data_IF_079305899305
#
_entry.id   IF_079305899305
#
_cell.length_a   1.000
_cell.length_b   1.000
_cell.length_c   1.000
_cell.angle_alpha   90.00
_cell.angle_beta   90.00
_cell.angle_gamma   90.00
#
_symmetry.space_group_name_H-M   'P 1'
#
loop_
_entity.id
_entity.type
_entity.pdbx_description
1 polymer ?
#
# COMPACT_ATOMS: atom_id res chain seq x y z
N UNK A 1 -9.79 -1.77 14.77
CA UNK A 1 -9.80 -1.49 13.53
C UNK A 1 -10.33 -1.60 12.79
N UNK A 2 -11.02 -1.01 11.29
CA UNK A 2 -11.85 -1.54 10.50
C UNK A 2 -11.37 -2.60 9.65
N UNK A 3 -12.12 -3.94 9.49
CA UNK A 3 -12.09 -5.23 9.01
C UNK A 3 -13.08 -4.97 7.61
N UNK A 4 -12.68 -5.06 6.39
CA UNK A 4 -13.59 -5.56 5.40
C UNK A 4 -12.83 -6.85 4.43
N UNK A 5 -13.70 -6.88 3.42
CA UNK A 5 -13.33 -8.39 2.86
C UNK A 5 -13.02 -7.82 1.01
N UNK A 6 -12.52 -8.70 0.29
CA UNK A 6 -12.55 -8.49 -1.21
C UNK A 6 -13.10 -9.94 -1.83
N UNK A 7 -13.80 -9.99 -1.97
CA UNK A 7 -14.22 -11.23 -2.76
C UNK A 7 -14.48 -10.64 -4.52
N UNK A 8 -13.66 -11.66 -5.08
CA UNK A 8 -13.26 -11.45 -6.07
C UNK A 8 -13.36 -10.01 -7.20
N UNK A 9 -12.51 -9.29 -6.19
CA UNK A 9 -11.96 -7.40 -5.93
C UNK A 9 -13.52 -6.78 -6.38
N UNK A 10 -14.67 -7.28 -5.79
CA UNK A 10 -15.58 -6.57 -5.16
C UNK A 10 -15.94 -6.41 -3.32
N UNK A 11 -16.14 -5.44 -2.82
CA UNK A 11 -16.13 -4.81 -1.13
C UNK A 11 -17.08 -5.45 -0.91
N UNK A 12 -16.74 -6.55 0.49
CA UNK A 12 -17.78 -7.10 1.61
C UNK A 12 -17.70 -6.15 2.46
N UNK A 13 -18.53 -5.56 3.28
CA UNK A 13 -18.39 -5.36 4.59
C UNK A 13 -19.06 -6.35 5.86
N UNK A 14 -18.30 -6.42 6.72
CA UNK A 14 -19.15 -6.85 7.92
C UNK A 14 -20.19 -6.88 8.59
N UNK A 15 -21.23 -7.85 9.11
CA UNK A 15 -21.99 -7.73 10.24
C UNK A 15 -21.21 -7.80 11.71
N UNK A 16 -21.08 -6.98 12.67
CA UNK A 16 -20.98 -7.13 13.81
C UNK A 16 -21.99 -7.95 14.60
N UNK A 17 -21.47 -8.99 15.11
CA UNK A 17 -22.15 -9.91 16.35
C UNK A 17 -21.97 -9.62 17.17
N UNK A 18 -23.03 -9.73 18.46
CA UNK A 18 -22.59 -10.02 20.02
C UNK A 18 -21.52 -10.64 20.27
N UNK A 19 -21.00 -11.63 19.43
CA UNK A 19 -19.93 -12.35 20.99
C UNK A 19 -18.33 -11.57 19.91
N UNK A 20 -18.97 -10.63 19.06
CA UNK A 20 -17.33 -10.37 18.77
C UNK A 20 -17.44 -10.19 17.33
N UNK A 21 -17.63 -11.43 16.75
CA UNK A 21 -16.94 -11.69 15.49
C UNK A 21 -17.80 -11.47 13.97
N UNK A 22 -17.03 -11.05 13.32
CA UNK A 22 -17.52 -10.63 12.05
C UNK A 22 -18.22 -11.07 10.64
N UNK A 23 -19.25 -11.09 10.29
CA UNK A 23 -19.87 -12.00 9.99
C UNK A 23 -20.45 -11.17 8.23
N UNK A 24 -19.72 -12.08 7.17
CA UNK A 24 -19.58 -11.76 5.65
C UNK A 24 -20.66 -12.28 5.09
N UNK A 25 -21.47 -12.27 4.42
CA UNK A 25 -22.16 -12.88 2.65
C UNK A 25 -21.28 -12.92 1.50
N UNK A 26 -20.97 -14.49 1.51
CA UNK A 26 -19.97 -14.40 0.28
C UNK A 26 -20.63 -15.59 -0.74
N UNK A 27 -20.59 -15.40 -1.72
CA UNK A 27 -21.11 -16.32 -2.96
C UNK A 27 -19.64 -16.87 -3.25
N UNK A 28 -20.28 -18.12 -3.11
CA UNK A 28 -19.34 -19.38 -3.82
C UNK A 28 -19.71 -19.89 -4.95
N UNK A 29 -18.40 -20.40 -5.53
CA UNK A 29 -17.13 -20.23 -5.36
C UNK A 29 -16.58 -19.57 -5.80
N UNK A 30 -16.08 -18.40 -4.75
CA UNK A 30 -14.99 -17.42 -5.03
C UNK A 30 -13.69 -17.75 -5.86
N UNK A 31 -13.21 -16.67 -6.58
CA UNK A 31 -11.59 -17.34 -7.10
C UNK A 31 -10.19 -16.36 -6.24
N UNK A 32 -10.97 -15.25 -5.34
CA UNK A 32 -9.98 -15.04 -4.07
C UNK A 32 -10.90 -13.67 -3.49
N UNK A 33 -10.76 -14.36 -1.81
CA UNK A 33 -11.08 -13.35 -0.94
C UNK A 33 -9.64 -13.07 0.09
N UNK A 34 -10.16 -11.56 -0.16
CA UNK A 34 -8.96 -11.39 0.87
C UNK A 34 -9.41 -10.26 2.12
N UNK A 35 -8.95 -10.42 3.24
CA UNK A 35 -8.95 -9.87 4.13
C UNK A 35 -8.21 -8.75 4.75
N UNK A 36 -8.51 -7.24 4.34
CA UNK A 36 -8.45 -5.86 4.52
C UNK A 36 -8.29 -5.34 5.76
N UNK A 37 -7.63 -4.39 6.06
CA UNK A 37 -7.18 -4.10 7.76
C UNK A 37 -6.48 -2.80 6.89
N UNK A 38 -6.57 -1.78 8.27
CA UNK A 38 -5.28 -0.77 8.30
C UNK A 38 -4.46 -2.00 9.32
N UNK A 39 -3.28 -1.30 9.50
CA UNK A 39 -2.16 -2.15 9.69
C UNK A 39 -1.23 -1.22 10.52
N UNK A 40 -0.35 -1.97 11.48
CA UNK A 40 0.67 -1.11 12.37
C UNK A 40 2.01 -1.25 12.36
N UNK A 41 3.37 -1.13 12.65
CA UNK A 41 4.22 -1.54 12.77
C UNK A 41 4.58 -1.52 14.66
N UNK A 42 4.89 -2.53 15.11
CA UNK A 42 5.03 -1.94 16.76
C UNK A 42 6.35 -1.56 16.94
N UNK A 43 7.27 -1.55 16.39
CA UNK A 43 8.75 -0.13 16.15
C UNK A 43 8.19 0.84 16.06
N UNK A 44 7.02 1.35 15.24
CA UNK A 44 6.68 2.92 15.60
C UNK A 44 5.40 3.24 16.64
N UNK A 45 5.61 2.00 17.71
CA UNK A 45 4.83 2.17 18.77
C UNK A 45 5.83 1.93 20.06
N UNK A 46 6.93 1.70 19.82
CA UNK A 46 8.45 1.49 21.05
C UNK A 46 8.85 0.28 21.00
N UNK A 47 8.04 -0.41 20.18
CA UNK A 47 8.52 -1.57 20.52
C UNK A 47 9.71 -2.36 19.30
N UNK A 48 11.02 -2.29 19.70
CA UNK A 48 12.14 -1.97 19.00
C UNK A 48 12.28 -3.53 18.31
N UNK A 49 12.20 -4.32 18.45
CA UNK A 49 12.37 -5.51 17.95
C UNK A 49 11.38 -5.80 16.98
N UNK A 50 10.43 -5.48 17.06
CA UNK A 50 9.01 -6.20 16.30
C UNK A 50 9.01 -5.39 15.43
N UNK A 51 9.20 -5.33 13.84
CA UNK A 51 8.91 -4.62 12.88
C UNK A 51 8.38 -5.05 11.60
N UNK A 52 7.40 -5.84 11.95
CA UNK A 52 6.47 -6.83 11.16
C UNK A 52 5.30 -5.62 10.65
N UNK A 53 4.72 -5.73 9.22
CA UNK A 53 3.62 -5.49 9.75
C UNK A 53 2.40 -6.00 10.06
N UNK A 54 1.94 -5.31 10.83
CA UNK A 54 0.39 -6.11 11.85
C UNK A 54 -0.41 -5.39 11.48
N UNK A 55 -1.65 -6.07 10.96
CA UNK A 55 -2.84 -5.76 10.15
C UNK A 55 -4.20 -6.51 12.08
N UNK A 56 -5.00 -7.30 11.33
CA UNK A 56 -5.61 -7.95 12.53
C UNK A 56 -5.40 -8.91 12.75
N UNK A 57 -5.27 -9.25 14.39
CA UNK A 57 -5.01 -10.85 14.62
C UNK A 57 -6.13 -11.77 14.43
N UNK A 58 -6.47 -12.76 13.34
CA UNK A 58 -7.36 -13.84 13.21
C UNK A 58 -7.24 -14.79 14.35
N UNK A 59 -8.31 -15.13 15.10
CA UNK A 59 -8.53 -16.24 16.14
C UNK A 59 -9.23 -17.29 15.62
N UNK A 60 -9.94 -17.52 14.08
CA UNK A 60 -10.33 -18.32 13.48
C UNK A 60 -11.30 -18.03 12.53
N UNK A 61 -11.50 -19.07 11.28
CA UNK A 61 -11.93 -19.06 10.55
C UNK A 61 -13.54 -19.57 10.08
N UNK A 62 -14.45 -19.55 10.17
CA UNK A 62 -16.02 -20.46 10.01
C UNK A 62 -16.78 -19.98 8.60
N UNK A 63 -17.09 -21.21 8.30
CA UNK A 63 -17.83 -21.39 7.12
C UNK A 63 -19.19 -21.95 7.36
N UNK A 64 -20.46 -21.17 7.37
CA UNK A 64 -21.82 -21.91 7.35
C UNK A 64 -22.51 -21.78 6.08
N UNK A 65 -23.92 -22.66 6.12
CA UNK A 65 -24.48 -22.82 4.91
C UNK A 65 -25.70 -23.59 5.25
N UNK A 66 -27.07 -23.04 5.79
CA UNK A 66 -28.03 -24.57 5.36
C UNK A 66 -27.71 -25.20 6.57
N UNK A 67 -26.93 -24.76 7.82
CA UNK A 67 -26.89 -25.45 8.85
C UNK A 67 -25.68 -26.11 9.02
N UNK A 68 -25.01 -26.32 8.51
CA UNK A 68 -23.43 -27.03 7.95
C UNK A 68 -22.53 -26.17 8.26
N UNK A 69 -20.94 -26.84 9.44
CA UNK A 69 -20.27 -25.71 9.71
C UNK A 69 -19.15 -26.03 8.89
N UNK A 70 -18.21 -25.56 8.61
CA UNK A 70 -16.78 -25.91 8.42
C UNK A 70 -15.87 -24.67 9.27
N UNK A 71 -15.22 -24.93 10.32
CA UNK A 71 -13.88 -24.30 10.86
C UNK A 71 -12.57 -24.58 10.34
N UNK A 72 -12.03 -23.59 9.87
CA UNK A 72 -10.51 -23.35 9.56
C UNK A 72 -9.72 -23.10 10.42
N UNK A 73 -8.78 -23.90 10.64
CA UNK A 73 -7.94 -24.39 11.78
C UNK A 73 -6.78 -22.42 11.66
N UNK A 74 -6.56 -22.24 12.38
CA UNK A 74 -5.65 -20.41 12.04
C UNK A 74 -4.47 -20.94 12.43
N UNK A 75 -3.93 -22.31 12.61
CA UNK A 75 -2.99 -22.36 12.43
C UNK A 75 -2.27 -23.79 11.05
N UNK A 76 -3.45 -23.50 10.40
CA UNK A 76 -3.27 -24.12 8.75
C UNK A 76 -2.14 -23.94 8.30
N UNK A 77 -1.15 -24.66 7.65
CA UNK A 77 -0.05 -23.89 7.08
C UNK A 77 -0.51 -23.54 5.75
N UNK A 78 -1.78 -23.37 5.09
CA UNK A 78 -2.18 -22.63 3.93
C UNK A 78 -2.06 -21.16 3.83
N UNK A 79 -2.46 -20.72 5.52
CA UNK A 79 -2.17 -18.97 5.54
C UNK A 79 -0.63 -18.37 5.09
N UNK A 80 -0.62 -18.19 3.96
CA UNK A 80 0.81 -17.43 3.52
C UNK A 80 0.59 -16.42 3.41
N UNK A 81 -0.29 -15.84 1.80
CA UNK A 81 -0.66 -14.45 1.29
C UNK A 81 -1.08 -13.68 2.71
N UNK A 82 0.08 -12.74 2.75
CA UNK A 82 -0.22 -11.28 3.99
C UNK A 82 -0.39 -11.60 5.45
N UNK A 83 -0.17 -12.98 5.73
CA UNK A 83 -0.53 -13.93 6.84
C UNK A 83 1.06 -14.13 7.49
N UNK A 84 1.03 -13.96 8.88
CA UNK A 84 2.06 -14.14 9.34
C UNK A 84 2.22 -15.32 10.43
N UNK A 85 3.23 -15.84 10.95
CA UNK A 85 3.36 -17.42 12.06
C UNK A 85 1.96 -17.24 12.69
N UNK A 86 2.07 -18.23 13.36
CA UNK A 86 1.25 -18.60 14.22
C UNK A 86 1.33 -18.56 15.69
N UNK A 87 0.97 -17.27 16.41
CA UNK A 87 1.28 -17.44 17.73
C UNK A 87 0.25 -17.73 19.24
N UNK A 88 0.82 -18.40 20.17
CA UNK A 88 0.57 -18.93 21.11
C UNK A 88 0.63 -18.00 22.57
N UNK A 89 0.32 -16.69 22.62
CA UNK A 89 0.36 -16.24 23.98
C UNK A 89 0.77 -17.17 25.39
N UNK A 90 1.57 -17.21 25.93
CA UNK A 90 1.90 -17.76 27.52
C UNK A 90 0.46 -17.54 28.49
N UNK A 91 -0.05 -16.49 28.17
CA UNK A 91 -1.41 -16.51 28.72
C UNK A 91 -2.36 -17.06 28.14
N UNK A 92 -2.92 -17.54 27.57
CA UNK A 92 -3.87 -18.08 26.84
C UNK A 92 -3.82 -19.10 25.56
N UNK A 93 -4.20 -20.79 26.08
CA UNK A 93 -4.61 -21.36 25.38
C UNK A 93 -5.03 -21.27 23.87
N UNK A 94 -5.68 -19.68 23.47
CA UNK A 94 -6.00 -19.60 21.97
C UNK A 94 -4.67 -19.55 21.08
N UNK A 95 -4.33 -20.02 20.02
CA UNK A 95 -3.66 -19.62 19.15
C UNK A 95 -4.54 -18.13 18.06
N UNK A 96 -3.22 -17.62 17.47
CA UNK A 96 -3.92 -16.84 16.59
C UNK A 96 -2.88 -16.71 15.65
N UNK A 97 -3.27 -15.29 14.74
CA UNK A 97 -1.68 -15.13 13.66
C UNK A 97 -2.60 -13.79 13.17
N UNK A 98 -1.45 -12.62 13.18
CA UNK A 98 -1.65 -11.95 12.35
C UNK A 98 -1.67 -11.58 11.00
N UNK A 99 -2.51 -10.61 10.56
CA UNK A 99 -2.30 -10.37 9.07
C UNK A 99 -1.47 -9.24 8.96
N UNK A 100 -0.71 -8.86 7.39
CA UNK A 100 -0.40 -7.35 7.27
C UNK A 100 -1.34 -6.13 6.54
N UNK A 101 -2.19 -6.33 7.06
CA UNK A 101 -3.52 -5.71 6.55
C UNK A 101 -3.91 -5.88 5.39
N UNK A 102 -3.46 -6.91 4.48
CA UNK A 102 -4.24 -7.15 2.88
C UNK A 102 -3.93 -9.09 2.63
N UNK A 103 -4.52 -9.54 3.23
CA UNK A 103 -4.13 -11.43 3.49
C UNK A 103 -5.25 -12.11 2.69
N UNK A 104 -4.56 -12.53 1.69
CA UNK A 104 -5.61 -13.64 0.96
C UNK A 104 -5.75 -14.99 1.41
N UNK A 105 -7.15 -15.32 1.84
CA UNK A 105 -7.91 -16.33 2.85
C UNK A 105 -7.05 -17.57 1.28
N UNK A 106 -6.82 -18.98 1.96
CA UNK A 106 -6.21 -20.38 0.54
C UNK A 106 -7.81 -20.23 0.19
N UNK A 107 -7.69 -20.96 -1.21
CA UNK A 107 -8.56 -21.41 -1.74
C UNK A 107 -9.04 -22.66 -1.74
N UNK A 108 -8.15 -23.39 -1.00
CA UNK A 108 -8.14 -24.88 -0.25
C UNK A 108 -8.58 -24.74 0.81
N UNK A 109 -9.34 -23.74 1.60
CA UNK A 109 -10.28 -23.52 2.78
C UNK A 109 -11.23 -23.25 2.18
N UNK A 110 -11.39 -22.90 1.28
CA UNK A 110 -12.60 -22.69 0.25
C UNK A 110 -13.79 -23.84 0.28
N UNK A 111 -15.07 -23.62 1.35
CA UNK A 111 -16.02 -24.85 1.32
C UNK A 111 -16.50 -25.12 -0.03
N UNK A 112 -16.87 -26.63 -0.77
CA UNK A 112 -17.14 -26.58 -1.83
C UNK A 112 -18.42 -26.41 -2.14
N UNK A 113 -19.32 -25.66 -1.80
CA UNK A 113 -20.74 -24.84 -1.27
C UNK A 113 -20.75 -23.97 -2.86
N UNK A 114 -21.93 -24.03 -3.17
CA UNK A 114 -22.27 -23.27 -4.50
C UNK A 114 -23.38 -22.16 -4.31
N UNK A 115 -23.10 -20.46 -4.25
CA UNK A 115 -24.51 -19.42 -4.02
C UNK A 115 -23.79 -19.03 -2.97
N UNK A 116 -24.72 -18.32 -2.10
CA UNK A 116 -24.23 -17.53 -0.56
C UNK A 116 -24.02 -17.99 0.48
N UNK A 117 -23.22 -17.83 0.68
CA UNK A 117 -22.32 -18.87 2.12
C UNK A 117 -21.75 -17.49 3.14
N UNK A 118 -22.34 -18.00 4.78
CA UNK A 118 -21.57 -17.12 5.55
C UNK A 118 -20.43 -17.56 5.87
N UNK A 119 -19.51 -16.29 6.19
CA UNK A 119 -18.34 -16.00 5.76
C UNK A 119 -18.03 -15.88 7.86
N UNK A 120 -17.53 -16.31 8.92
CA UNK A 120 -17.36 -15.66 10.29
C UNK A 120 -15.83 -15.59 10.47
N UNK A 121 -15.08 -14.25 10.91
CA UNK A 121 -13.93 -13.99 11.12
C UNK A 121 -14.39 -13.87 12.82
N UNK A 122 -13.29 -14.62 13.41
CA UNK A 122 -13.02 -14.58 15.00
C UNK A 122 -11.52 -13.56 15.24
N UNK A 123 -11.72 -12.48 15.34
CA UNK A 123 -10.78 -11.32 16.06
C UNK A 123 -10.86 -11.86 17.43
N UNK A 124 -9.36 -11.29 17.77
CA UNK A 124 -8.91 -10.73 19.13
C UNK A 124 -8.86 -9.46 19.31
N UNK A 125 -9.77 -9.36 20.49
CA UNK A 125 -9.82 -8.14 20.94
C UNK A 125 -8.41 -7.51 20.84
N UNK A 126 -8.06 -6.41 20.97
CA UNK A 126 -7.14 -5.19 20.92
C UNK A 126 -6.73 -4.49 22.61
N UNK A 127 -6.36 -5.32 23.64
CA UNK A 127 -6.01 -5.33 24.73
C UNK A 127 -5.07 -4.25 25.49
N UNK A 128 -3.82 -4.24 24.27
CA UNK A 128 -3.02 -2.65 24.19
C UNK A 128 -1.73 -3.78 24.98
N UNK A 129 -1.95 -5.45 24.98
CA UNK A 129 -0.56 -6.15 25.99
C UNK A 129 0.52 -6.48 24.39
N UNK A 130 -0.37 -7.15 23.48
CA UNK A 130 0.42 -7.69 22.70
C UNK A 130 1.70 -7.54 21.89
N UNK A 131 2.71 -7.13 22.35
CA UNK A 131 3.90 -7.01 22.14
C UNK A 131 4.74 -7.65 23.12
N UNK A 132 3.95 -8.93 23.66
CA UNK A 132 4.73 -9.38 24.58
C UNK A 132 5.41 -10.94 23.72
N UNK A 133 6.89 -10.56 23.43
CA UNK A 133 7.43 -11.81 23.40
C UNK A 133 7.84 -12.93 24.41
N UNK A 134 7.50 -14.05 24.13
CA UNK A 134 7.74 -15.32 24.50
C UNK A 134 9.47 -15.83 24.01
N UNK A 135 10.30 -15.00 24.51
CA UNK A 135 11.57 -16.19 24.00
C UNK A 135 11.46 -16.98 24.57
N UNK A 136 11.16 -18.52 24.31
CA UNK A 136 10.97 -19.83 25.18
C UNK A 136 12.70 -20.11 25.39
N UNK A 137 13.05 -20.96 26.42
CA UNK A 137 14.17 -21.26 27.41
C UNK A 137 15.19 -21.61 26.18
N UNK A 138 15.15 -21.60 24.98
CA UNK A 138 16.00 -22.22 23.93
C UNK A 138 16.88 -21.21 23.50
N UNK A 139 16.67 -20.16 23.87
CA UNK A 139 17.65 -18.90 23.13
C UNK A 139 18.79 -18.89 24.29
N UNK A 140 18.84 -19.74 25.37
CA UNK A 140 20.09 -19.56 26.22
C UNK A 140 21.69 -20.25 25.92
N UNK A 141 21.16 -21.61 24.51
CA UNK A 141 22.51 -22.30 24.26
C UNK A 141 23.18 -21.57 23.29
N UNK A 142 23.13 -19.94 22.61
CA UNK A 142 24.05 -19.91 21.66
C UNK A 142 25.24 -18.98 22.49
N UNK A 143 25.50 -18.77 23.64
CA UNK A 143 26.42 -18.46 24.32
C UNK A 143 27.51 -18.95 24.04
N UNK A 144 27.53 -19.87 23.43
CA UNK A 144 29.58 -20.79 23.48
C UNK A 144 29.67 -21.67 22.03
N UNK A 145 29.91 -20.54 20.99
CA UNK A 145 30.78 -20.94 20.30
C UNK A 145 31.40 -20.14 19.75
N UNK A 146 33.03 -20.24 19.16
CA UNK A 146 34.13 -19.24 19.16
C UNK A 146 34.04 -20.06 17.64
N UNK A 147 34.88 -19.36 16.64
CA UNK A 147 34.57 -19.01 14.76
C UNK A 147 35.44 -20.17 14.86
N UNK A 148 35.18 -20.48 13.02
CA UNK A 148 35.68 -20.88 11.98
C UNK A 148 34.88 -22.99 11.93
N UNK A 149 34.27 -23.34 10.88
CA UNK A 149 33.64 -24.38 10.33
C UNK A 149 32.67 -23.66 9.06
N UNK A 150 33.05 -23.81 8.01
CA UNK A 150 32.22 -23.98 7.08
C UNK A 150 31.65 -25.56 7.26
N UNK A 151 30.02 -25.60 7.33
CA UNK A 151 28.91 -26.80 7.02
C UNK A 151 28.42 -27.18 5.42
N UNK A 152 28.66 -28.42 5.20
CA UNK A 152 28.43 -28.76 3.78
C UNK A 152 26.67 -28.41 3.22
N UNK A 153 26.35 -28.38 1.95
CA UNK A 153 25.22 -28.85 1.25
C UNK A 153 24.23 -28.82 1.08
N UNK A 154 24.28 -29.99 2.12
CA UNK A 154 23.68 -31.27 1.66
C UNK A 154 22.02 -31.64 2.56
N UNK A 155 21.64 -30.68 3.19
CA UNK A 155 20.89 -30.61 4.40
C UNK A 155 19.18 -29.64 4.29
N UNK A 156 19.50 -29.12 2.66
CA UNK A 156 17.79 -28.59 1.97
C UNK A 156 17.40 -28.97 1.43
N UNK A 157 16.54 -29.80 1.13
CA UNK A 157 15.10 -30.11 -0.05
C UNK A 157 14.92 -28.73 -1.30
N UNK A 158 15.60 -29.30 -2.50
CA UNK A 158 15.01 -27.90 -3.33
C UNK A 158 13.51 -27.41 -3.27
N UNK A 159 13.05 -25.91 -2.65
CA UNK A 159 12.02 -25.60 -2.49
C UNK A 159 12.02 -25.33 -3.91
N UNK A 160 10.65 -26.00 -4.55
CA UNK A 160 9.65 -25.66 -5.91
C UNK A 160 9.02 -24.97 -5.65
N UNK A 161 8.76 -23.75 -4.93
CA UNK A 161 7.98 -22.36 -5.03
C UNK A 161 7.92 -21.65 -5.77
N UNK A 162 6.58 -21.69 -6.57
CA UNK A 162 6.99 -20.39 -7.84
C UNK A 162 6.47 -19.23 -6.96
N UNK A 163 6.99 -17.63 -6.56
CA UNK A 163 6.81 -16.76 -6.25
C UNK A 163 5.76 -15.77 -7.08
N UNK A 164 4.48 -15.82 -6.49
CA UNK A 164 3.42 -15.49 -7.59
C UNK A 164 3.40 -13.65 -7.38
N UNK A 165 4.21 -13.22 -7.54
CA UNK A 165 3.59 -11.05 -7.13
C UNK A 165 2.12 -11.19 -7.58
N UNK A 166 1.42 -10.98 -6.34
CA UNK A 166 0.01 -10.44 -6.77
C UNK A 166 0.08 -8.93 -6.13
N UNK A 167 -0.30 -8.71 -7.49
CA UNK A 167 -0.67 -7.06 -7.60
C UNK A 167 -2.38 -7.06 -8.25
N UNK A 168 -2.72 -6.69 -6.95
CA UNK A 168 -4.49 -6.91 -7.73
C UNK A 168 -4.73 -4.84 -7.89
N UNK A 169 -4.54 -5.29 -9.41
CA UNK A 169 -5.04 -4.07 -10.18
C UNK A 169 -6.71 -4.51 -11.04
N UNK A 170 -7.27 -4.10 -9.79
CA UNK A 170 -8.75 -3.72 -10.40
C UNK A 170 -9.12 -2.31 -10.52
N UNK A 171 -9.83 -2.06 -11.61
CA UNK A 171 -10.00 -0.61 -11.96
C UNK A 171 -11.66 -0.56 -10.90
N UNK A 172 -11.09 0.65 -9.78
CA UNK A 172 -12.31 0.89 -8.81
C UNK A 172 -12.93 1.81 -9.34
N UNK A 173 -14.54 1.17 -9.64
CA UNK A 173 -15.53 2.02 -10.12
C UNK A 173 -15.87 3.40 -9.52
N UNK A 174 -15.28 3.41 -8.55
CA UNK A 174 -15.68 4.57 -7.23
C UNK A 174 -17.02 4.44 -6.31
N UNK A 175 -17.31 3.36 -6.60
CA UNK A 175 -18.98 2.86 -5.40
C UNK A 175 -18.45 2.11 -4.45
N UNK A 176 -18.15 3.06 -3.52
CA UNK A 176 -17.99 2.64 -1.79
C UNK A 176 -19.52 2.98 -1.51
N UNK A 177 -20.57 2.28 -1.10
CA UNK A 177 -21.33 2.81 0.02
C UNK A 177 -21.21 4.20 0.83
N UNK A 178 -21.13 5.33 0.31
CA UNK A 178 -20.47 6.61 1.06
C UNK A 178 -21.08 6.67 2.12
N UNK A 179 -19.99 6.01 3.47
CA UNK A 179 -19.74 7.00 4.35
C UNK A 179 -19.02 8.36 3.71
N UNK A 180 -19.57 9.57 4.79
CA UNK A 180 -19.29 10.78 4.33
C UNK A 180 -17.90 10.72 4.66
N UNK A 181 -16.88 10.50 3.49
CA UNK A 181 -15.84 11.05 4.20
C UNK A 181 -15.92 12.43 4.70
N UNK A 182 -14.54 12.55 6.46
CA UNK A 182 -14.41 13.85 6.54
C UNK A 182 -14.25 14.68 5.87
N UNK A 183 -14.07 16.46 5.71
CA UNK A 183 -13.58 17.12 5.06
C UNK A 183 -12.30 17.24 4.42
N UNK A 184 -11.28 16.88 5.17
CA UNK A 184 -9.70 16.62 5.26
C UNK A 184 -10.05 15.34 3.84
N UNK A 185 -10.66 14.41 4.43
CA UNK A 185 -10.23 13.05 3.23
C UNK A 185 -10.99 13.43 2.05
N UNK A 186 -11.97 14.05 1.87
CA UNK A 186 -12.69 14.70 0.50
C UNK A 186 -11.63 15.21 -0.26
N UNK A 187 -11.24 16.26 0.63
CA UNK A 187 -10.69 16.83 0.12
C UNK A 187 -9.20 15.89 -0.61
N UNK A 188 -8.71 15.64 0.12
CA UNK A 188 -7.29 15.01 -0.25
C UNK A 188 -7.80 13.78 -1.55
N UNK A 189 -9.01 13.05 -1.28
CA UNK A 189 -9.22 12.46 -2.26
C UNK A 189 -9.48 12.74 -3.77
N UNK A 190 -9.09 14.15 -4.11
CA UNK A 190 -9.32 14.78 -5.58
C UNK A 190 -7.79 14.60 -6.08
N UNK A 191 -6.92 14.36 -5.83
CA UNK A 191 -5.76 14.63 -5.65
C UNK A 191 -4.85 13.42 -5.97
N UNK A 192 -3.51 13.47 -6.98
CA UNK A 192 -2.87 12.46 -7.28
C UNK A 192 -1.41 13.03 -7.44
N UNK A 193 -0.23 11.70 -6.94
CA UNK A 193 1.07 12.40 -7.20
C UNK A 193 1.89 12.48 -8.03
N UNK A 194 2.24 13.33 -8.70
CA UNK A 194 3.21 12.98 -9.64
C UNK A 194 4.86 12.87 -9.11
N UNK A 195 4.83 12.29 -7.76
CA UNK A 195 6.28 11.72 -7.61
C UNK A 195 7.01 12.56 -5.96
N UNK A 196 8.20 12.95 -6.43
CA UNK A 196 9.70 13.38 -5.58
C UNK A 196 9.47 12.49 -4.88
N UNK A 197 8.69 12.36 -3.77
CA UNK A 197 8.50 11.28 -2.38
C UNK A 197 7.28 10.76 -2.58
N UNK A 198 7.06 10.41 -1.00
CA UNK A 198 5.25 9.69 -0.64
C UNK A 198 5.07 10.53 -0.09
N UNK A 199 5.33 11.62 0.20
CA UNK A 199 4.67 12.12 1.61
C UNK A 199 3.26 12.71 1.14
N UNK A 200 2.30 13.37 -0.07
CA UNK A 200 1.29 13.30 -0.09
C UNK A 200 0.22 11.80 -0.34
N UNK A 201 0.95 10.86 -0.35
CA UNK A 201 -0.03 9.71 -0.09
C UNK A 201 0.31 9.44 1.26
N UNK A 202 1.52 9.70 1.77
CA UNK A 202 1.38 9.53 3.25
C UNK A 202 0.09 10.58 4.10
N UNK A 203 -0.12 11.73 3.80
CA UNK A 203 -1.11 12.23 3.61
C UNK A 203 -2.63 11.88 3.81
N UNK A 204 -2.90 11.16 2.82
CA UNK A 204 -3.61 11.17 1.99
C UNK A 204 -4.26 9.62 2.85
N UNK A 205 -3.51 8.62 3.71
CA UNK A 205 -2.84 7.40 4.01
C UNK A 205 -3.73 7.75 5.87
N UNK A 206 -3.36 8.91 5.74
CA UNK A 206 -3.10 9.48 7.21
C UNK A 206 -5.15 9.64 7.49
N UNK A 207 -5.80 10.15 6.65
CA UNK A 207 -7.00 9.99 6.48
C UNK A 207 -7.74 9.46 5.73
N UNK A 208 -7.24 8.22 6.13
CA UNK A 208 -7.98 7.06 5.37
C UNK A 208 -8.12 6.57 3.87
N UNK A 209 -7.87 7.86 3.15
CA UNK A 209 -7.54 7.99 1.72
C UNK A 209 -6.87 6.86 0.71
N UNK A 210 -7.65 5.81 0.75
CA UNK A 210 -6.81 4.70 0.00
C UNK A 210 -7.16 4.52 -1.60
N UNK A 211 -6.47 5.63 -2.47
CA UNK A 211 -6.81 5.76 -3.70
C UNK A 211 -6.51 4.32 -3.82
N UNK A 212 -6.78 4.03 -6.10
CA UNK A 212 -6.61 3.47 -6.87
C UNK A 212 -4.61 3.23 -7.08
N UNK A 213 -4.01 2.18 -7.21
CA UNK A 213 -2.40 2.82 -7.53
C UNK A 213 -2.59 3.54 -8.27
N UNK A 214 -1.70 4.23 -7.86
CA UNK A 214 -1.08 5.19 -9.47
C UNK A 214 0.64 5.03 -9.48
N UNK A 215 1.18 5.50 -10.55
CA UNK A 215 2.61 5.46 -11.05
C UNK A 215 3.54 5.95 -9.40
N UNK A 216 3.22 7.00 -9.52
CA UNK A 216 3.97 8.12 -8.87
C UNK A 216 3.76 8.27 -7.69
N UNK A 217 3.16 7.84 -6.99
CA UNK A 217 2.06 7.79 -5.56
C UNK A 217 3.33 7.10 -4.53
N UNK A 218 4.11 6.31 -4.91
CA UNK A 218 4.85 5.91 -3.93
C UNK A 218 6.28 5.79 -4.31
N UNK A 219 6.16 6.73 -5.72
CA UNK A 219 7.56 6.60 -5.97
C UNK A 219 9.05 7.71 -5.64
N UNK A 220 10.33 7.47 -5.66
CA UNK A 220 11.21 8.65 -5.26
C UNK A 220 11.43 9.08 -6.90
N UNK A 221 11.77 9.83 -7.52
CA UNK A 221 11.62 10.74 -8.90
C UNK A 221 12.71 12.29 -8.72
N UNK A 222 12.97 12.93 -9.20
CA UNK A 222 13.25 14.12 -9.43
C UNK A 222 12.50 14.90 -10.03
N UNK A 223 12.02 16.27 -10.59
CA UNK A 223 11.68 17.18 -11.53
C UNK A 223 11.59 16.54 -12.68
N UNK A 224 13.38 16.69 -12.92
CA UNK A 224 13.52 16.44 -14.22
C UNK A 224 13.42 15.31 -14.95
N UNK A 225 13.00 13.59 -13.88
CA UNK A 225 13.12 12.72 -14.36
C UNK A 225 11.07 12.62 -14.88
N UNK A 226 10.34 13.50 -14.11
CA UNK A 226 9.16 13.93 -14.19
C UNK A 226 8.93 14.72 -15.66
N UNK A 227 9.60 15.69 -15.55
CA UNK A 227 9.33 16.82 -16.87
C UNK A 227 9.45 15.89 -17.78
N UNK A 228 10.50 14.70 -18.16
CA UNK A 228 10.97 14.16 -19.30
C UNK A 228 10.30 13.27 -19.36
N UNK A 229 9.91 12.61 -18.59
CA UNK A 229 8.38 11.73 -18.43
C UNK A 229 7.33 11.69 -18.75
N UNK A 230 7.09 12.93 -19.06
CA UNK A 230 5.56 13.62 -19.72
C UNK A 230 5.68 13.56 -20.57
N UNK A 231 6.77 14.48 -21.14
CA UNK A 231 6.97 15.06 -22.60
C UNK A 231 7.06 13.69 -23.30
N UNK A 232 8.08 12.77 -22.87
CA UNK A 232 8.10 11.70 -23.88
C UNK A 232 6.77 10.22 -23.50
N UNK A 233 5.62 10.58 -22.63
CA UNK A 233 4.70 9.66 -22.37
C UNK A 233 5.13 8.68 -21.27
N UNK A 234 6.55 8.68 -21.07
CA UNK A 234 7.08 8.04 -20.14
C UNK A 234 8.06 6.45 -20.79
N UNK A 235 7.77 6.85 -22.23
CA UNK A 235 8.37 5.45 -23.46
C UNK A 235 9.49 4.62 -22.32
N UNK A 236 9.54 3.38 -22.78
CA UNK A 236 10.24 2.76 -22.23
C UNK A 236 9.87 2.09 -20.70
N UNK A 237 9.30 2.74 -20.22
CA UNK A 237 8.89 2.49 -18.70
C UNK A 237 8.53 0.93 -18.53
N UNK A 238 8.90 -0.38 -17.91
CA UNK A 238 8.55 -1.26 -17.90
C UNK A 238 8.93 -1.48 -18.86
N UNK A 239 10.11 -1.53 -19.34
CA UNK A 239 11.08 -2.27 -20.96
C UNK A 239 12.33 -2.79 -19.70
N UNK A 240 12.00 -4.29 -19.85
CA UNK A 240 13.46 -5.11 -19.16
C UNK A 240 15.44 -4.64 -19.28
N UNK A 241 15.52 -3.87 -20.38
CA UNK A 241 16.84 -3.32 -20.98
C UNK A 241 17.14 -1.79 -20.44
N UNK A 242 15.91 -1.46 -19.48
CA UNK A 242 15.97 0.34 -18.75
C UNK A 242 15.43 -0.37 -16.99
N UNK A 243 14.57 -1.02 -17.19
CA UNK A 243 14.33 -1.36 -15.97
C UNK A 243 15.15 -2.30 -14.77
N UNK A 244 15.90 -1.84 -13.66
CA UNK A 244 16.36 -2.97 -12.73
C UNK A 244 15.78 -3.02 -11.89
N UNK A 245 16.11 -4.67 -11.16
CA UNK A 245 15.75 -4.73 -9.76
C UNK A 245 16.89 -4.83 -8.67
N UNK A 246 17.14 -3.64 -7.31
CA UNK A 246 18.29 -3.62 -6.81
C UNK A 246 18.00 -3.86 -5.53
N UNK A 247 19.18 -5.07 -4.59
CA UNK A 247 18.79 -5.59 -3.64
C UNK A 247 19.48 -3.61 -2.38
N UNK A 248 18.74 -3.51 -1.87
CA UNK A 248 19.18 -2.34 -0.62
C UNK A 248 18.82 -2.66 0.42
N UNK A 249 20.02 -2.09 1.39
CA UNK A 249 19.89 -2.29 2.69
C UNK A 249 18.24 -2.64 3.49
N UNK A 250 17.22 -2.22 3.02
CA UNK A 250 15.52 -2.08 3.33
C UNK A 250 15.04 -3.36 2.53
N UNK A 251 14.91 -3.03 1.54
CA UNK A 251 14.22 -4.12 0.54
C UNK A 251 14.91 -4.07 -1.27
N UNK A 252 14.54 -4.61 -1.64
CA UNK A 252 14.25 -4.71 -2.85
C UNK A 252 13.45 -3.69 -3.51
N UNK A 253 14.18 -2.92 -4.26
CA UNK A 253 13.73 -1.62 -5.15
C UNK A 253 13.83 -1.76 -6.93
N UNK A 254 12.51 -1.51 -7.64
CA UNK A 254 12.94 -1.19 -8.80
C UNK A 254 13.14 0.12 -9.62
N UNK A 255 14.23 0.11 -10.25
CA UNK A 255 14.86 1.50 -10.72
C UNK A 255 14.78 1.74 -12.35
N UNK A 256 14.66 2.98 -12.29
CA UNK A 256 14.36 3.43 -14.13
C UNK A 256 14.96 4.58 -14.31
N UNK A 257 14.64 5.09 -15.40
CA UNK A 257 15.50 6.18 -15.87
C UNK A 257 14.69 7.35 -15.35
N UNK A 258 13.39 7.06 -14.91
CA UNK A 258 12.49 8.20 -14.72
C UNK A 258 12.09 8.22 -13.60
N UNK A 259 12.15 7.13 -12.39
CA UNK A 259 11.45 6.59 -11.30
C UNK A 259 12.52 5.35 -10.33
N UNK A 260 12.28 5.52 -9.07
CA UNK A 260 12.49 4.51 -8.14
C UNK A 260 11.05 4.15 -7.33
N UNK A 261 10.82 2.88 -6.76
CA UNK A 261 10.18 1.75 -6.35
C UNK A 261 10.35 0.85 -5.45
N UNK A 262 9.84 1.48 -4.10
CA UNK A 262 10.03 0.02 -3.24
C UNK A 262 9.00 -1.35 -3.91
N UNK A 263 9.46 -2.44 -3.39
CA UNK A 263 9.31 -3.26 -3.95
C UNK A 263 8.45 -4.41 -2.46
N UNK A 264 8.87 -3.85 -1.81
CA UNK A 264 8.66 -4.00 -0.02
C UNK A 264 8.84 -5.89 0.31
N UNK A 265 9.95 -6.16 -0.77
CA UNK A 265 10.61 -7.76 -0.77
C UNK A 265 11.92 -6.86 0.46
N UNK A 266 11.65 -7.29 1.42
CA UNK A 266 12.99 -7.37 2.95
C UNK A 266 13.43 -8.45 2.81
N UNK A 267 13.59 -9.52 2.19
CA UNK A 267 14.70 -10.38 2.21
C UNK A 267 15.25 -10.62 0.82
N UNK A 268 16.60 -11.04 0.61
CA UNK A 268 17.52 -11.29 -0.46
C UNK A 268 16.83 -12.41 -1.15
N UNK A 269 16.41 -12.52 -2.01
CA UNK A 269 16.59 -13.28 -3.19
C UNK A 269 17.65 -14.26 -4.16
N UNK A 270 17.69 -15.56 -4.57
CA UNK A 270 18.35 -16.04 -5.51
C UNK A 270 17.69 -15.28 -6.85
N UNK A 271 19.04 -15.36 -7.87
CA UNK A 271 18.63 -14.96 -8.89
C UNK A 271 17.34 -14.90 -9.68
N UNK A 272 16.65 -16.37 -9.99
CA UNK A 272 15.49 -16.44 -9.98
C UNK A 272 14.19 -15.47 -9.57
N UNK A 273 14.46 -15.69 -8.55
CA UNK A 273 13.22 -14.49 -7.46
C UNK A 273 13.51 -13.45 -7.87
N UNK A 274 14.85 -12.86 -8.25
CA UNK A 274 15.29 -11.42 -8.68
C UNK A 274 14.35 -10.87 -10.14
N UNK A 275 14.73 -12.22 -10.74
CA UNK A 275 14.50 -12.34 -12.77
C UNK A 275 12.85 -12.16 -12.24
N UNK A 276 12.41 -13.30 -11.17
CA UNK A 276 10.52 -12.68 -11.43
C UNK A 276 10.06 -11.43 -10.90
N UNK A 277 10.98 -10.89 -9.79
CA UNK A 277 10.47 -9.30 -9.36
C UNK A 277 10.75 -8.29 -10.18
N UNK A 278 11.61 -8.50 -11.37
CA UNK A 278 11.98 -7.86 -12.31
C UNK A 278 10.36 -7.62 -13.31
N UNK A 279 10.21 -9.16 -13.57
CA UNK A 279 9.44 -9.72 -15.01
C UNK A 279 7.96 -8.79 -14.24
N UNK A 280 7.40 -9.36 -13.23
CA UNK A 280 6.33 -8.11 -12.44
C UNK A 280 6.86 -6.83 -12.64
N UNK A 281 7.81 -6.26 -11.88
CA UNK A 281 7.76 -5.34 -11.92
C UNK A 281 7.63 -4.14 -13.35
N UNK A 282 8.34 -4.99 -14.22
CA UNK A 282 8.15 -4.53 -15.80
C UNK A 282 6.26 -4.26 -15.99
N UNK A 283 6.01 -5.37 -15.81
CA UNK A 283 4.47 -5.59 -16.46
C UNK A 283 3.51 -4.72 -15.40
N UNK A 284 3.74 -4.12 -14.48
CA UNK A 284 2.99 -3.43 -13.49
C UNK A 284 3.39 -1.78 -13.56
N UNK A 285 4.81 -1.87 -14.23
CA UNK A 285 5.25 -0.05 -14.84
C UNK A 285 4.81 0.14 -16.51
N UNK A 286 4.38 -0.67 -17.18
CA UNK A 286 3.77 -0.85 -18.27
C UNK A 286 2.09 -0.22 -18.05
N UNK A 287 1.50 -1.00 -17.12
CA UNK A 287 -0.08 -0.94 -16.77
C UNK A 287 -0.13 0.30 -15.88
N UNK A 288 0.93 0.89 -15.30
CA UNK A 288 0.56 1.81 -14.08
C UNK A 288 0.73 3.21 -15.15
N UNK A 289 1.91 3.14 -16.31
CA UNK A 289 2.33 4.07 -17.05
C UNK A 289 0.69 4.32 -17.96
N UNK A 290 0.04 3.30 -18.61
CA UNK A 290 -1.31 3.03 -19.37
C UNK A 290 -1.83 4.08 -18.72
N UNK A 291 -2.33 3.58 -17.49
CA UNK A 291 -3.54 4.07 -16.47
C UNK A 291 -3.19 5.95 -16.05
N UNK A 292 -2.09 5.97 -16.04
CA UNK A 292 -1.76 7.33 -15.28
C UNK A 292 -1.75 8.13 -16.54
N UNK A 293 -1.17 8.11 -17.81
CA UNK A 293 -1.56 8.68 -19.30
C UNK A 293 -3.18 8.98 -19.20
N UNK A 294 -3.72 8.29 -18.69
CA UNK A 294 -5.45 8.03 -18.80
C UNK A 294 -5.95 8.70 -18.24
N UNK A 295 -5.44 8.79 -16.84
CA UNK A 295 -5.59 9.78 -15.57
C UNK A 295 -5.57 11.28 -15.89
N UNK A 296 -4.52 11.70 -16.93
CA UNK A 296 -4.30 12.89 -16.96
C UNK A 296 -5.07 13.31 -18.42
N UNK A 297 -5.66 12.31 -19.00
CA UNK A 297 -6.48 12.50 -20.86
C UNK A 297 -7.59 13.02 -19.83
N UNK A 298 -8.47 11.51 -18.97
CA UNK A 298 -9.84 12.11 -18.58
C UNK A 298 -9.69 13.24 -17.39
N UNK A 299 -8.77 13.80 -16.73
CA UNK A 299 -8.68 14.92 -15.95
C UNK A 299 -9.41 14.70 -14.80
N UNK A 300 -9.65 13.88 -14.05
CA UNK A 300 -10.69 13.41 -13.37
C UNK A 300 -9.70 13.76 -11.78
N UNK A 301 -8.90 14.48 -11.71
CA UNK A 301 -8.01 14.47 -10.20
C UNK A 301 -7.43 15.67 -10.67
N UNK A 302 -6.70 16.95 -10.07
CA UNK A 302 -5.43 17.23 -9.45
C UNK A 302 -4.39 16.78 -9.29
N UNK A 303 -3.23 16.96 -10.13
CA UNK A 303 -2.15 16.42 -10.34
C UNK A 303 -1.25 17.25 -9.53
N UNK A 304 -0.06 16.91 -8.44
CA UNK A 304 0.69 17.58 -7.71
C UNK A 304 2.03 16.94 -7.56
N UNK A 305 2.90 18.50 -8.21
CA UNK A 305 3.93 17.87 -7.66
C UNK A 305 4.83 19.04 -7.17
N UNK A 306 5.48 18.10 -5.89
CA UNK A 306 6.02 18.39 -4.65
C UNK A 306 7.39 18.67 -5.29
N UNK A 307 8.50 20.22 -4.45
CA UNK A 307 9.64 20.10 -4.86
C UNK A 307 10.24 21.14 -3.46
N UNK A 308 11.18 20.22 -3.20
CA UNK A 308 12.02 21.03 -2.04
C UNK A 308 13.35 21.33 -2.42
N UNK A 309 13.83 21.27 -4.26
CA UNK A 309 14.76 21.92 -4.79
C UNK A 309 14.27 23.76 -4.73
N UNK A 310 15.45 24.40 -4.66
CA UNK A 310 15.11 25.70 -4.33
C UNK A 310 15.29 26.23 -6.00
N UNK A 311 15.43 25.78 -7.00
CA UNK A 311 15.54 25.86 -8.28
C UNK A 311 14.35 25.86 -8.87
N UNK A 312 13.35 24.87 -8.21
CA UNK A 312 12.20 25.15 -8.65
C UNK A 312 11.02 26.34 -8.80
N UNK A 313 10.90 27.21 -9.97
CA UNK A 313 10.16 27.87 -9.55
C UNK A 313 9.13 27.95 -10.85
N UNK A 314 8.85 29.32 -11.41
CA UNK A 314 7.49 29.56 -12.17
C UNK A 314 7.72 28.93 -13.74
N UNK A 315 8.91 28.78 -14.16
CA UNK A 315 9.59 27.70 -15.36
C UNK A 315 9.27 26.65 -15.28
N UNK A 316 9.17 26.10 -14.58
CA UNK A 316 9.33 25.08 -14.61
C UNK A 316 7.86 24.30 -13.96
N UNK A 317 7.24 25.21 -13.28
CA UNK A 317 5.79 24.99 -13.53
C UNK A 317 5.27 24.31 -14.59
N UNK A 318 5.56 26.02 -15.12
CA UNK A 318 4.56 26.12 -16.93
C UNK A 318 5.65 24.79 -17.46
N UNK A 319 6.66 24.39 -17.56
CA UNK A 319 6.77 23.22 -18.01
C UNK A 319 6.20 21.78 -17.99
N UNK A 320 6.08 21.49 -16.09
CA UNK A 320 5.05 20.35 -16.32
C UNK A 320 4.07 20.30 -16.17
N UNK A 321 3.33 22.10 -16.32
CA UNK A 321 2.02 22.15 -16.87
C UNK A 321 1.88 21.75 -18.36
N UNK A 322 2.77 22.48 -19.65
CA UNK A 322 2.83 22.26 -21.05
C UNK A 322 2.88 20.72 -21.16
N UNK A 323 3.29 19.70 -20.47
CA UNK A 323 3.93 18.54 -20.78
C UNK A 323 2.65 17.45 -20.10
N UNK A 324 1.81 17.93 -19.20
CA UNK A 324 0.80 16.95 -19.24
C UNK A 324 -0.25 17.94 -19.82
N UNK A 325 -0.43 18.87 -20.35
CA UNK A 325 -1.05 19.77 -21.29
C UNK A 325 -1.27 18.87 -22.87
N UNK A 326 -0.36 18.70 -22.86
CA UNK A 326 -0.02 17.85 -24.21
C UNK A 326 -0.52 16.44 -23.94
N UNK A 327 -0.77 15.78 -23.16
CA UNK A 327 -1.74 14.48 -22.80
C UNK A 327 -3.07 14.51 -22.45
N UNK A 328 -3.48 15.93 -22.07
CA UNK A 328 -4.85 16.09 -21.65
C UNK A 328 -5.13 17.40 -20.55
N UNK A 329 -6.07 17.81 -20.61
CA UNK A 329 -6.99 19.07 -19.81
C UNK A 329 -6.37 19.07 -17.82
N UNK A 330 -5.60 17.99 -17.72
CA UNK A 330 -5.39 17.78 -16.18
C UNK A 330 -5.17 19.13 -15.23
N UNK A 331 -5.38 19.15 -13.96
CA UNK A 331 -5.10 20.31 -13.26
C UNK A 331 -3.61 19.86 -12.27
N UNK A 332 -3.14 20.61 -12.26
CA UNK A 332 -1.29 20.95 -12.03
C UNK A 332 -1.56 21.80 -10.17
N UNK A 333 -1.18 21.16 -9.39
CA UNK A 333 -1.03 22.12 -7.95
C UNK A 333 0.42 21.59 -7.76
N UNK A 334 1.49 22.45 -8.09
CA UNK A 334 2.75 22.90 -8.03
C UNK A 334 2.95 23.26 -6.09
N UNK A 335 4.09 22.80 -5.29
CA UNK A 335 3.81 22.87 -4.01
C UNK A 335 5.86 22.79 -3.43
N UNK A 336 5.70 24.16 -3.27
CA UNK A 336 6.98 24.16 -2.50
C UNK A 336 7.24 24.60 -1.09
N UNK A 337 8.79 24.83 -0.82
CA UNK A 337 8.57 25.02 0.69
C UNK A 337 8.92 26.24 0.79
N UNK A 338 8.45 26.75 1.78
CA UNK A 338 8.41 28.37 2.38
C UNK A 338 8.45 28.65 3.74
N UNK A 339 8.10 29.84 3.94
CA UNK A 339 8.32 30.11 5.55
C UNK A 339 6.88 30.26 5.98
N UNK A 340 6.87 29.76 6.96
CA UNK A 340 5.80 29.75 8.03
C UNK A 340 4.31 30.47 7.86
N UNK A 341 5.03 32.08 7.37
CA UNK A 341 3.26 32.97 7.29
C UNK A 341 3.02 32.96 6.09
N UNK A 342 3.55 32.15 4.87
CA UNK A 342 2.79 31.53 3.42
C UNK A 342 2.27 30.47 3.41
N UNK A 343 2.72 29.70 4.26
CA UNK A 343 2.24 28.04 4.39
C UNK A 343 0.77 28.18 4.39
N UNK A 344 0.13 26.89 3.51
CA UNK A 344 -1.20 26.42 3.01
C UNK A 344 -2.08 27.62 2.34
N UNK A 345 -1.58 28.71 1.65
CA UNK A 345 -2.00 29.76 0.87
C UNK A 345 -1.63 28.38 -0.59
N UNK A 346 -2.37 28.81 -1.51
CA UNK A 346 -2.63 28.52 -2.82
C UNK A 346 -3.18 29.49 -3.88
N UNK A 347 -2.23 29.94 -4.74
CA UNK A 347 -2.33 31.24 -5.74
C UNK A 347 -2.65 30.09 -7.08
N UNK A 348 -3.66 30.28 -7.87
CA UNK A 348 -3.99 30.54 -8.94
C UNK A 348 -2.89 31.28 -10.33
N UNK A 349 -1.85 30.25 -11.17
CA UNK A 349 -1.03 30.89 -11.67
C UNK A 349 -1.40 31.20 -13.28
N UNK A 350 -2.53 30.28 -13.40
CA UNK A 350 -2.65 29.97 -15.08
C UNK A 350 -4.01 29.17 -14.76
N UNK A 351 -4.87 29.22 -15.74
CA UNK A 351 -5.93 27.93 -15.89
C UNK A 351 -4.87 26.59 -15.65
N UNK A 352 -5.98 26.15 -15.11
CA UNK A 352 -5.72 24.32 -13.95
C UNK A 352 -4.12 24.55 -13.74
N UNK A 353 -3.48 25.47 -13.53
CA UNK A 353 -2.45 25.65 -12.61
C UNK A 353 -2.28 26.65 -11.62
N UNK A 354 -1.45 25.61 -10.25
CA UNK A 354 -1.91 26.21 -9.09
C UNK A 354 -0.70 26.35 -8.44
N UNK A 355 0.08 27.02 -7.66
CA UNK A 355 1.42 27.14 -6.86
C UNK A 355 0.74 26.98 -5.48
N UNK A 356 0.88 25.85 -4.59
CA UNK A 356 0.64 25.83 -3.42
C UNK A 356 2.11 26.09 -2.00
N UNK A 357 1.95 26.47 -1.17
CA UNK A 357 3.53 26.21 -0.02
C UNK A 357 3.01 25.13 1.15
N UNK A 358 3.90 25.08 1.52
CA UNK A 358 4.13 23.68 2.94
C UNK A 358 5.32 24.59 3.78
N UNK A 359 5.12 24.27 5.53
CA UNK A 359 6.42 25.21 6.14
C UNK A 359 7.58 23.98 6.00
N UNK A 360 7.54 22.48 5.74
CA UNK A 360 7.86 21.71 5.92
C UNK A 360 7.87 20.61 5.28
N UNK A 361 8.60 19.71 5.01
CA UNK A 361 8.51 18.66 4.38
C UNK A 361 9.68 17.46 5.15
N UNK A 362 8.40 16.80 5.65
CA UNK A 362 8.87 15.53 6.94
C UNK A 362 7.87 14.60 6.78
N UNK A 363 9.21 13.26 6.30
CA UNK A 363 8.88 12.04 5.76
C UNK A 363 9.31 10.65 7.39
N UNK A 364 8.37 10.08 8.23
CA UNK A 364 7.17 9.86 7.77
C UNK A 364 5.98 10.82 8.38
N UNK A 365 5.99 11.61 9.15
CA UNK A 365 4.97 11.98 9.84
C UNK A 365 3.92 13.03 9.41
N UNK A 366 4.54 13.83 8.43
CA UNK A 366 4.12 14.73 7.68
C UNK A 366 4.19 16.18 8.22
N UNK A 367 3.46 17.11 7.48
CA UNK A 367 2.31 18.04 7.63
C UNK A 367 1.14 18.10 7.40
N UNK A 368 0.51 17.08 8.04
CA UNK A 368 -0.54 16.01 7.11
C UNK A 368 -2.03 17.16 7.18
N UNK A 369 -2.16 18.08 8.39
CA UNK A 369 -3.05 18.95 8.45
C UNK A 369 -2.94 20.40 7.33
N UNK A 370 -1.56 20.09 7.41
CA UNK A 370 -1.33 21.58 6.13
C UNK A 370 -1.63 21.03 4.63
N UNK A 371 -1.03 19.70 4.33
CA UNK A 371 -1.29 19.13 3.16
C UNK A 371 -2.90 19.28 2.94
N UNK A 372 -3.95 18.64 4.05
CA UNK A 372 -5.07 18.50 4.03
C UNK A 372 -5.78 19.81 3.44
N UNK A 373 -5.20 21.10 4.21
CA UNK A 373 -5.55 22.42 4.48
C UNK A 373 -5.44 22.95 2.72
N UNK A 374 -4.25 22.76 2.43
CA UNK A 374 -3.55 22.96 0.59
C UNK A 374 -4.59 22.44 -0.02
N UNK A 375 -4.94 21.09 -0.13
CA UNK A 375 -5.58 20.35 -0.76
C UNK A 375 -7.22 21.17 -1.15
N UNK A 376 -7.77 21.65 0.34
CA UNK A 376 -8.84 22.18 0.45
C UNK A 376 -9.07 23.50 -0.65
N UNK A 377 -8.06 24.19 -0.05
CA UNK A 377 -8.04 25.71 -0.83
C UNK A 377 -7.93 25.80 -2.65
N UNK A 378 -7.10 24.79 -2.69
CA UNK A 378 -6.87 24.28 -4.10
C UNK A 378 -8.52 23.89 -4.60
N UNK A 379 -8.86 23.14 -4.38
CA UNK A 379 -10.53 22.91 -4.89
C UNK A 379 -11.15 24.17 -4.61
N UNK A 380 -11.29 25.08 -3.47
CA UNK A 380 -12.27 26.14 -3.90
C UNK A 380 -11.86 26.74 -5.11
N UNK A 381 -10.62 27.26 -5.42
CA UNK A 381 -9.83 27.90 -6.40
C UNK A 381 -10.54 27.53 -7.94
N UNK A 382 -10.09 25.72 -7.34
CA UNK A 382 -10.65 25.19 -8.91
C UNK A 382 -11.79 25.27 -9.17
N UNK A 383 -12.92 25.12 -8.21
CA UNK A 383 -14.37 25.20 -8.50
C UNK A 383 -14.81 26.68 -8.91
N UNK A 384 -13.95 27.33 -8.41
CA UNK A 384 -14.76 28.85 -8.65
C UNK A 384 -13.93 29.15 -10.46
N UNK A 385 -13.28 28.75 -11.29
CA UNK A 385 -12.55 28.48 -12.40
C UNK A 385 -13.51 28.34 -13.49
#
# INVERSE_FOLDING_TARGET
MPVSLLVDGLPSLPETLQDGRLLFHVALPAREIRILSGFGRPVDFGHPVDRRRLGVALLGVSWERGGATIDTPVDSSAFIDGFQHVEQPATSDRMFRWTDGNAALPPSLFPPWRGETRLYLSLKEWDGSSAATPLGPEAAALSRFDGNAALPPSLFPPWRGATRLYLNLKEWDGSFAAMPLGPQAAALSAFDSLGENCELALAQRHYGVELPLSLLRWSGTTYEDVARGLECRFEGLGDPATTRVAWTEMDYRIQTPYLRLHTTVIEPRDEKGVAELLHHGCATLRLLRRKLLRDIADSRRIFVFKSANPGFGLAEMRRLQAAMRAIGPASLLCVTRNDRAEACRVEKLADRLYAGRLERFVIPHGPFDEWAALCSETLKLHRAS
#
